data_IF_901254350879
#
_entry.id   IF_901254350879
#
_cell.length_a   1.000
_cell.length_b   1.000
_cell.length_c   1.000
_cell.angle_alpha   90.00
_cell.angle_beta   90.00
_cell.angle_gamma   90.00
#
_symmetry.space_group_name_H-M   'P 1'
#
loop_
_entity.id
_entity.type
_entity.pdbx_description
1 polymer ?
#
# COMPACT_ATOMS: atom_id res chain seq x y z
N UNK A 1 -60.77 46.85 -44.05
CA UNK A 1 -59.19 46.54 -43.75
C UNK A 1 -58.17 45.75 -42.65
N UNK A 2 -58.21 44.70 -43.14
CA UNK A 2 -57.48 43.91 -42.33
C UNK A 2 -56.27 44.25 -41.79
N UNK A 3 -55.92 44.19 -40.19
CA UNK A 3 -54.97 44.70 -39.90
C UNK A 3 -54.23 42.94 -39.52
N UNK A 4 -53.15 42.69 -40.12
CA UNK A 4 -52.11 41.29 -39.56
C UNK A 4 -51.34 41.79 -38.49
N UNK A 5 -51.62 41.21 -37.75
CA UNK A 5 -50.84 40.80 -36.23
C UNK A 5 -49.64 39.41 -36.90
N UNK A 6 -47.99 40.41 -36.59
CA UNK A 6 -46.75 40.27 -37.24
C UNK A 6 -46.59 39.23 -35.51
N UNK A 7 -46.80 38.08 -35.25
CA UNK A 7 -45.78 37.55 -34.07
C UNK A 7 -44.38 37.86 -34.08
N UNK A 8 -43.30 38.63 -33.85
CA UNK A 8 -42.11 38.77 -33.61
C UNK A 8 -41.47 38.25 -32.46
N UNK A 9 -40.74 36.64 -32.80
CA UNK A 9 -39.38 36.45 -32.08
C UNK A 9 -39.92 36.25 -30.40
N UNK A 10 -40.37 35.13 -30.19
CA UNK A 10 -39.92 34.09 -28.78
C UNK A 10 -39.04 32.96 -28.83
N UNK A 11 -38.43 32.76 -30.12
CA UNK A 11 -37.17 31.68 -30.40
C UNK A 11 -36.36 31.89 -29.49
N UNK A 12 -35.58 33.15 -29.65
CA UNK A 12 -34.10 33.14 -28.54
C UNK A 12 -34.13 32.89 -27.59
N UNK A 13 -35.28 33.09 -26.96
CA UNK A 13 -35.31 32.49 -25.47
C UNK A 13 -34.64 31.43 -25.08
N UNK A 14 -35.38 30.54 -25.69
CA UNK A 14 -35.33 28.68 -25.48
C UNK A 14 -33.70 28.53 -25.77
N UNK A 15 -32.85 28.63 -26.66
CA UNK A 15 -31.61 28.93 -26.91
C UNK A 15 -30.65 29.29 -25.84
N UNK A 16 -30.82 30.14 -25.38
CA UNK A 16 -30.06 30.26 -24.30
C UNK A 16 -30.18 29.99 -22.44
N UNK A 17 -31.32 29.77 -22.31
CA UNK A 17 -31.84 28.75 -21.37
C UNK A 17 -31.55 27.09 -21.85
N UNK A 18 -31.56 26.48 -22.75
CA UNK A 18 -30.76 25.10 -23.28
C UNK A 18 -29.20 25.38 -22.93
N UNK A 19 -28.38 26.44 -23.45
CA UNK A 19 -27.23 26.17 -23.25
C UNK A 19 -26.64 26.65 -21.48
N UNK A 20 -27.35 27.36 -20.59
CA UNK A 20 -27.34 27.26 -19.34
C UNK A 20 -27.27 26.18 -18.67
N UNK A 21 -28.30 25.42 -19.28
CA UNK A 21 -28.76 24.05 -18.50
C UNK A 21 -27.65 22.95 -19.06
N UNK A 22 -27.86 23.10 -20.70
CA UNK A 22 -26.24 22.31 -20.51
C UNK A 22 -24.57 22.43 -19.96
N UNK A 23 -24.43 23.77 -19.49
CA UNK A 23 -23.18 23.92 -18.89
C UNK A 23 -23.16 23.70 -17.31
N UNK A 24 -24.92 24.00 -16.73
CA UNK A 24 -24.90 23.36 -15.59
C UNK A 24 -24.78 21.77 -15.42
N UNK A 25 -25.48 21.60 -16.26
CA UNK A 25 -25.33 19.88 -16.29
C UNK A 25 -23.96 19.17 -16.19
N UNK A 26 -23.24 20.02 -17.10
CA UNK A 26 -21.50 19.41 -17.23
C UNK A 26 -21.05 19.84 -15.80
N UNK A 27 -21.53 20.53 -15.20
CA UNK A 27 -20.36 20.96 -13.74
C UNK A 27 -20.75 20.08 -13.18
N UNK A 28 -22.06 19.97 -12.84
CA UNK A 28 -22.38 18.87 -12.02
C UNK A 28 -21.94 17.34 -12.42
N UNK A 29 -21.58 16.49 -13.36
CA UNK A 29 -21.26 15.54 -13.79
C UNK A 29 -19.51 15.77 -13.65
N UNK A 30 -19.02 16.80 -13.78
CA UNK A 30 -17.49 17.12 -13.45
C UNK A 30 -17.12 17.02 -12.00
N UNK A 31 -18.30 17.58 -11.31
CA UNK A 31 -18.29 17.83 -10.10
C UNK A 31 -18.20 16.24 -9.42
N UNK A 32 -19.09 15.70 -9.76
CA UNK A 32 -19.50 14.55 -8.89
C UNK A 32 -18.51 13.43 -9.10
N UNK A 33 -18.18 13.63 -10.60
CA UNK A 33 -17.00 12.48 -11.44
C UNK A 33 -15.67 12.71 -11.07
N UNK A 34 -15.56 14.22 -10.49
CA UNK A 34 -13.96 14.69 -9.92
C UNK A 34 -14.06 14.20 -8.34
N UNK A 35 -14.98 14.63 -7.65
CA UNK A 35 -15.77 13.52 -6.37
C UNK A 35 -15.29 12.42 -5.84
N UNK A 36 -15.90 11.48 -6.88
CA UNK A 36 -15.25 10.00 -7.04
C UNK A 36 -14.29 9.77 -7.18
N UNK A 37 -13.72 10.45 -8.19
CA UNK A 37 -12.39 9.61 -8.42
C UNK A 37 -11.14 10.27 -6.95
N UNK A 38 -11.09 11.34 -6.83
CA UNK A 38 -10.18 11.66 -5.61
C UNK A 38 -10.72 10.96 -4.28
N UNK A 39 -11.77 10.51 -3.78
CA UNK A 39 -12.04 9.63 -2.84
C UNK A 39 -10.74 8.23 -2.63
N UNK A 40 -10.89 7.84 -3.70
CA UNK A 40 -10.13 6.96 -3.84
C UNK A 40 -8.51 7.24 -3.79
N UNK A 41 -8.11 8.41 -3.67
CA UNK A 41 -6.72 8.77 -3.74
C UNK A 41 -6.75 9.28 -1.66
N UNK A 42 -7.41 9.13 -1.25
CA UNK A 42 -7.79 9.65 0.56
C UNK A 42 -8.02 8.58 0.62
N UNK A 43 -7.90 7.57 1.30
CA UNK A 43 -7.18 6.88 2.33
C UNK A 43 -6.01 7.43 2.91
N UNK A 44 -5.56 8.03 4.33
CA UNK A 44 -4.64 8.06 4.85
C UNK A 44 -4.39 6.87 5.19
N UNK A 45 -4.27 5.60 4.54
CA UNK A 45 -3.35 4.31 5.11
C UNK A 45 -2.75 4.78 5.99
N UNK A 46 -2.64 4.29 7.55
CA UNK A 46 -2.52 4.34 8.48
C UNK A 46 -1.01 3.31 7.89
N UNK A 47 -0.03 3.78 7.26
CA UNK A 47 0.65 2.75 6.94
C UNK A 47 2.34 2.42 7.57
N UNK A 48 2.53 1.89 7.98
CA UNK A 48 3.98 1.62 9.06
C UNK A 48 5.15 2.23 8.60
N UNK A 49 5.79 3.21 9.18
CA UNK A 49 7.03 3.92 8.10
C UNK A 49 8.10 3.33 8.70
N UNK A 50 8.30 1.90 8.56
CA UNK A 50 9.81 1.34 8.43
C UNK A 50 10.58 1.21 7.97
N UNK A 51 11.96 0.88 8.04
CA UNK A 51 13.07 0.94 7.24
C UNK A 51 13.62 -0.63 7.43
N UNK A 52 13.27 -1.64 6.85
CA UNK A 52 14.02 -2.83 6.78
C UNK A 52 15.31 -3.25 5.77
N UNK A 53 16.15 -4.06 6.60
CA UNK A 53 17.67 -4.72 5.48
C UNK A 53 17.34 -6.14 5.85
N UNK A 54 17.65 -7.07 4.89
CA UNK A 54 17.71 -8.65 4.92
C UNK A 54 19.11 -8.67 4.54
N UNK A 55 19.64 -9.74 5.15
CA UNK A 55 20.73 -10.20 5.46
C UNK A 55 20.64 -12.28 4.95
N UNK A 56 21.10 -12.44 4.18
CA UNK A 56 21.06 -13.95 3.94
C UNK A 56 22.13 -15.01 3.73
N UNK A 57 22.57 -15.78 4.64
CA UNK A 57 23.67 -16.75 4.37
C UNK A 57 22.89 -17.97 3.98
N UNK A 58 24.08 -19.03 3.94
CA UNK A 58 23.75 -20.52 3.81
C UNK A 58 23.36 -21.27 5.34
N UNK A 59 23.26 -20.36 6.56
CA UNK A 59 22.84 -21.32 7.20
C UNK A 59 21.62 -20.01 7.78
N UNK A 60 21.73 -18.94 7.73
CA UNK A 60 21.18 -17.90 8.60
C UNK A 60 20.55 -16.89 8.20
N UNK A 61 19.31 -16.49 8.21
CA UNK A 61 18.41 -15.40 7.35
C UNK A 61 18.40 -14.13 8.91
N UNK A 62 18.41 -12.81 8.86
CA UNK A 62 18.81 -11.87 9.66
C UNK A 62 17.95 -10.68 8.67
N UNK A 63 16.90 -10.09 9.82
CA UNK A 63 16.09 -9.13 9.57
C UNK A 63 16.56 -8.01 10.06
N UNK A 64 17.16 -6.86 9.65
CA UNK A 64 17.28 -5.48 10.51
C UNK A 64 16.69 -4.30 10.97
N UNK A 65 16.03 -3.71 11.85
CA UNK A 65 15.47 -2.55 12.20
C UNK A 65 16.29 -1.11 11.67
N UNK A 66 16.11 -1.12 9.99
CA UNK A 66 17.78 -0.14 9.76
C UNK A 66 16.97 1.49 10.16
N UNK A 67 15.97 1.89 10.68
CA UNK A 67 15.05 3.01 10.99
C UNK A 67 13.97 2.84 11.04
N UNK A 68 13.26 4.21 11.13
CA UNK A 68 11.81 4.47 10.82
C UNK A 68 10.83 4.60 12.38
N UNK A 69 9.64 4.17 12.00
CA UNK A 69 8.74 3.61 13.25
C UNK A 69 8.90 2.55 13.61
N UNK A 70 8.97 2.26 15.12
CA UNK A 70 8.91 1.12 16.12
C UNK A 70 7.71 0.27 15.88
N UNK A 71 7.51 -1.00 15.25
CA UNK A 71 6.48 -1.88 15.00
C UNK A 71 6.43 -3.34 16.31
N UNK A 72 4.91 -3.19 16.48
CA UNK A 72 5.10 -4.27 17.49
C UNK A 72 5.67 -5.66 16.83
N UNK A 73 6.01 -6.69 17.97
CA UNK A 73 6.44 -8.21 17.19
C UNK A 73 5.35 -8.70 16.95
N UNK A 74 3.63 -8.88 17.45
CA UNK A 74 2.89 -9.35 17.52
C UNK A 74 2.23 -8.94 16.15
N UNK A 75 2.16 -7.56 15.57
CA UNK A 75 1.84 -7.60 14.05
C UNK A 75 2.70 -8.10 13.07
N UNK A 76 4.04 -8.13 13.70
CA UNK A 76 5.09 -8.39 12.28
C UNK A 76 4.77 -9.80 12.09
N UNK A 77 4.88 -10.56 10.31
CA UNK A 77 4.57 -11.46 10.01
C UNK A 77 5.85 -11.68 8.65
N UNK A 78 6.63 -12.92 9.39
CA UNK A 78 7.24 -13.28 8.17
C UNK A 78 6.77 -14.44 7.21
N UNK A 79 7.45 -13.94 5.81
CA UNK A 79 6.94 -15.01 5.17
C UNK A 79 8.33 -15.57 4.17
N UNK A 80 9.09 -16.93 4.45
CA UNK A 80 9.88 -17.18 3.56
C UNK A 80 9.62 -18.14 2.46
N UNK A 81 9.98 -17.76 1.10
CA UNK A 81 9.76 -18.85 0.72
C UNK A 81 11.38 -19.29 -0.47
N UNK A 82 11.77 -20.08 -0.56
CA UNK A 82 13.16 -20.79 -0.93
C UNK A 82 12.76 -21.70 -2.32
N UNK A 83 13.08 -20.99 -3.41
CA UNK A 83 13.32 -22.08 -4.71
C UNK A 83 11.51 -21.30 -5.22
N UNK A 84 10.77 -21.20 -4.88
CA UNK A 84 9.53 -20.87 -4.71
C UNK A 84 8.56 -21.17 -4.29
N UNK A 85 9.05 -22.41 -3.30
CA UNK A 85 8.17 -23.11 -2.47
C UNK A 85 8.49 -22.39 -1.03
N UNK A 86 7.32 -22.40 -0.18
CA UNK A 86 6.84 -21.22 0.88
C UNK A 86 8.01 -22.62 1.80
N UNK A 87 8.04 -21.48 3.14
CA UNK A 87 8.41 -22.43 4.09
C UNK A 87 8.03 -22.41 5.45
N UNK A 88 7.17 -23.39 5.95
CA UNK A 88 5.86 -22.86 6.76
C UNK A 88 6.56 -22.86 8.06
N UNK A 89 7.97 -23.53 8.31
CA UNK A 89 8.80 -23.47 9.37
C UNK A 89 9.44 -22.23 10.33
N UNK A 90 9.28 -21.19 9.24
CA UNK A 90 9.96 -19.93 9.48
C UNK A 90 8.74 -18.73 9.65
N UNK A 91 8.56 -18.25 10.07
CA UNK A 91 7.43 -17.33 11.18
C UNK A 91 8.44 -17.06 11.83
N UNK A 92 8.26 -15.29 12.05
CA UNK A 92 8.63 -14.09 13.13
C UNK A 92 9.28 -15.14 14.66
N UNK A 93 8.38 -15.61 15.30
CA UNK A 93 8.16 -16.55 16.49
C UNK A 93 9.43 -17.58 16.51
N UNK A 94 9.64 -18.29 15.01
CA UNK A 94 10.57 -18.87 14.99
C UNK A 94 12.00 -18.46 14.69
N UNK A 95 12.36 -17.45 14.73
CA UNK A 95 13.59 -16.37 14.95
C UNK A 95 13.82 -15.98 16.29
N UNK A 96 14.77 -15.76 16.48
CA UNK A 96 14.78 -14.60 17.82
C UNK A 96 15.20 -13.15 17.26
N UNK A 97 14.89 -12.35 18.33
CA UNK A 97 14.87 -10.80 17.96
C UNK A 97 16.24 -10.54 19.48
N UNK A 98 17.30 -10.00 18.98
CA UNK A 98 18.69 -9.37 19.47
C UNK A 98 18.10 -8.35 19.43
N UNK A 99 17.60 -7.91 20.69
CA UNK A 99 17.16 -6.37 21.15
C UNK A 99 17.00 -6.06 22.56
N UNK A 100 16.10 -5.14 23.32
CA UNK A 100 15.68 -5.22 24.69
C UNK A 100 14.95 -5.65 25.06
N UNK A 101 14.11 -6.11 24.41
CA UNK A 101 13.14 -7.13 24.67
C UNK A 101 11.35 -6.58 25.44
N UNK A 102 11.50 -5.64 24.76
CA UNK A 102 9.90 -4.77 25.61
C UNK A 102 8.51 -5.02 24.67
N UNK A 103 9.14 -5.92 23.77
CA UNK A 103 7.83 -6.70 22.37
C UNK A 103 8.01 -5.67 20.99
N UNK A 104 8.35 -4.82 21.35
CA UNK A 104 8.47 -4.06 19.76
C UNK A 104 9.94 -4.35 19.49
N UNK A 105 10.14 -3.85 17.42
CA UNK A 105 11.08 -4.39 17.17
C UNK A 105 11.52 -2.51 16.51
N UNK A 106 12.41 -2.13 17.03
CA UNK A 106 12.58 -0.95 17.50
C UNK A 106 14.13 -0.75 16.26
N UNK A 107 14.05 0.39 15.87
CA UNK A 107 15.56 0.65 15.20
C UNK A 107 16.95 0.20 15.54
N UNK A 108 18.01 -0.46 14.85
CA UNK A 108 19.03 -0.89 15.58
C UNK A 108 18.84 -2.76 16.05
N UNK A 109 17.40 -2.84 16.17
CA UNK A 109 17.27 -4.68 16.15
C UNK A 109 17.13 -5.38 15.18
N UNK A 110 17.60 -6.91 15.57
CA UNK A 110 17.68 -7.66 14.53
C UNK A 110 17.29 -8.92 14.93
N UNK A 111 16.20 -9.47 14.25
CA UNK A 111 15.46 -10.45 14.20
C UNK A 111 16.60 -11.38 13.40
N UNK A 112 16.77 -12.76 13.91
CA UNK A 112 17.82 -13.68 13.56
C UNK A 112 16.79 -14.98 13.44
N UNK A 113 17.11 -15.77 12.05
CA UNK A 113 16.66 -17.22 12.09
C UNK A 113 17.93 -18.24 11.75
N UNK A 114 18.51 -18.85 12.40
CA UNK A 114 19.79 -20.06 12.22
C UNK A 114 19.11 -21.46 12.00
N UNK A 115 19.81 -22.27 11.59
CA UNK A 115 19.92 -23.68 11.78
C UNK A 115 18.89 -24.53 10.13
N UNK A 116 19.27 -23.06 9.55
CA UNK A 116 18.51 -23.25 7.69
C UNK A 116 19.92 -24.09 6.90
N UNK A 117 19.68 -24.61 5.94
CA UNK A 117 20.47 -25.59 5.29
C UNK A 117 19.88 -24.97 3.99
N UNK A 118 20.77 -23.72 3.41
CA UNK A 118 20.33 -22.64 2.28
C UNK A 118 21.23 -23.25 1.09
N UNK A 119 21.14 -23.56 -0.16
CA UNK A 119 22.30 -24.18 -1.12
C UNK A 119 22.56 -22.86 -1.75
N UNK A 120 23.86 -22.62 -1.73
CA UNK A 120 24.63 -21.06 -2.28
C UNK A 120 23.75 -20.39 -3.27
N UNK A 121 23.06 -21.51 -4.14
CA UNK A 121 22.53 -21.52 -5.91
C UNK A 121 20.90 -20.86 -5.76
N UNK A 122 20.95 -20.99 -4.43
CA UNK A 122 19.11 -21.08 -3.42
C UNK A 122 18.64 -20.11 -3.77
N UNK A 123 17.12 -19.00 -4.36
CA UNK A 123 17.06 -17.89 -4.17
C UNK A 123 15.41 -17.43 -3.00
N UNK A 124 16.24 -17.13 -2.21
CA UNK A 124 15.31 -16.75 -0.83
C UNK A 124 14.60 -15.34 -1.08
N UNK A 125 13.20 -15.41 -1.18
CA UNK A 125 12.24 -14.13 -1.16
C UNK A 125 11.88 -14.25 0.42
N UNK A 126 12.01 -12.79 1.06
CA UNK A 126 11.76 -13.18 2.46
C UNK A 126 10.78 -11.95 2.32
N UNK A 127 9.48 -11.90 2.45
CA UNK A 127 8.19 -10.97 3.05
C UNK A 127 8.36 -10.92 4.21
N UNK A 128 8.32 -9.75 4.70
CA UNK A 128 8.20 -9.18 6.18
C UNK A 128 6.68 -7.76 6.10
N UNK A 129 5.57 -8.13 6.53
CA UNK A 129 4.28 -7.29 6.65
C UNK A 129 3.76 -6.99 8.03
N UNK A 130 3.51 -5.60 8.04
CA UNK A 130 3.14 -5.56 9.56
C UNK A 130 1.49 -5.77 9.58
N UNK A 131 0.96 -6.90 10.03
CA UNK A 131 0.10 -7.45 10.09
C UNK A 131 -1.52 -6.31 10.15
N UNK A 132 -1.52 -5.51 11.69
CA UNK A 132 -2.10 -4.42 11.66
C UNK A 132 -2.43 -3.63 11.02
N UNK A 133 -1.02 -2.93 10.25
CA UNK A 133 -1.69 -1.83 9.07
C UNK A 133 -1.79 -2.51 7.81
N UNK A 134 -1.30 -3.58 7.19
CA UNK A 134 -1.45 -4.03 6.17
C UNK A 134 0.17 -3.84 5.11
N UNK A 135 0.64 -2.98 6.21
CA UNK A 135 1.77 -2.54 5.13
C UNK A 135 3.14 -3.68 4.73
N UNK A 136 3.81 -3.96 3.34
CA UNK A 136 4.21 -5.02 3.70
C UNK A 136 5.96 -3.92 3.67
N UNK A 137 6.70 -4.37 4.87
CA UNK A 137 7.74 -3.92 5.13
C UNK A 137 9.09 -4.11 4.13
N UNK A 138 9.38 -5.22 3.68
CA UNK A 138 10.42 -5.77 2.74
C UNK A 138 9.58 -7.25 1.93
N UNK A 139 9.87 -6.89 0.53
CA UNK A 139 9.98 -8.24 0.02
C UNK A 139 11.40 -8.02 -1.18
N UNK A 140 12.01 -8.84 -0.18
CA UNK A 140 13.31 -9.26 -1.26
C UNK A 140 13.80 -10.69 -1.50
N UNK A 141 14.20 -10.53 -3.01
CA UNK A 141 14.78 -12.23 -3.31
C UNK A 141 16.51 -11.76 -3.45
N UNK A 142 16.85 -12.75 -2.70
CA UNK A 142 18.26 -12.87 -2.50
C UNK A 142 19.20 -14.52 -2.52
N UNK A 143 20.27 -14.74 -2.91
CA UNK A 143 20.95 -15.86 -2.55
C UNK A 143 21.95 -15.81 -1.99
N UNK A 144 21.79 -16.79 -0.89
CA UNK A 144 22.93 -16.70 -0.13
C UNK A 144 24.31 -16.64 -0.13
#
# INVERSE_FOLDING_TARGET
MPMAIRPDSDRGQSEVVSEVLAVALVVIIVTVTGTYLLQDVTTPDEETRAQMTLSVTDDRIELTHAGGEAVPEDALNVVVRVNGTEQPGITWESGSVDGDGDATFDPGERWIRVGLSLSGDARVRVLLADTHTGTVLLDRTVTP
#
